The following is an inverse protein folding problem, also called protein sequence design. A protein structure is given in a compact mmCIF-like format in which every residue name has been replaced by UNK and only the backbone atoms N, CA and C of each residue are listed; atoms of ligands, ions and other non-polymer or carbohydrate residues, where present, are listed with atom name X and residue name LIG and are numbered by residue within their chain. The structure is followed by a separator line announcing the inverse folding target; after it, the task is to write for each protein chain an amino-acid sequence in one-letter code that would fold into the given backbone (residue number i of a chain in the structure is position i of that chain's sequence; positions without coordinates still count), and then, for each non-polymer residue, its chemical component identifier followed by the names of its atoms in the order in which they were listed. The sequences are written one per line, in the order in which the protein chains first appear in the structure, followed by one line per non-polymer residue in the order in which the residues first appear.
data_IF_717573166575
#
_entry.id   IF_717573166575
#
_cell.length_a   1.000
_cell.length_b   1.000
_cell.length_c   1.000
_cell.angle_alpha   90.00
_cell.angle_beta   90.00
_cell.angle_gamma   90.00
#
_symmetry.space_group_name_H-M   'P 1'
#
loop_
_entity.id
_entity.type
_entity.pdbx_description
1 polymer ?
#
# COMPACT_ATOMS: atom_id res chain seq x y z
N UNK A 1 -18.98 0.11 -15.64
CA UNK A 1 -18.11 0.92 -14.80
C UNK A 1 -18.89 1.91 -13.85
N UNK A 2 -18.66 1.27 -12.49
CA UNK A 2 -19.01 2.03 -11.35
C UNK A 2 -18.65 3.86 -11.24
N UNK A 3 -19.79 4.38 -11.29
CA UNK A 3 -20.01 5.63 -11.66
C UNK A 3 -18.71 6.82 -10.98
N UNK A 4 -18.01 6.13 -9.89
CA UNK A 4 -17.03 6.39 -8.85
C UNK A 4 -15.88 5.72 -9.25
N UNK A 5 -15.62 5.34 -10.45
CA UNK A 5 -14.83 5.03 -11.10
C UNK A 5 -14.37 5.24 -12.41
N UNK A 6 -13.61 6.30 -12.67
CA UNK A 6 -13.81 7.46 -13.91
C UNK A 6 -12.75 6.59 -14.88
N UNK A 7 -12.65 7.13 -15.95
CA UNK A 7 -11.73 6.34 -16.54
C UNK A 7 -10.44 7.02 -16.73
N UNK A 8 -9.34 6.70 -15.76
CA UNK A 8 -7.83 7.59 -15.94
C UNK A 8 -7.40 7.13 -17.29
N UNK A 9 -7.33 6.44 -17.86
CA UNK A 9 -6.50 6.06 -19.14
C UNK A 9 -7.60 5.41 -19.94
N UNK A 10 -7.47 5.71 -21.26
CA UNK A 10 -7.86 5.08 -22.68
C UNK A 10 -6.50 4.17 -23.06
N UNK A 11 -7.34 3.38 -24.23
CA UNK A 11 -6.15 2.63 -24.93
C UNK A 11 -5.45 3.39 -25.45
N UNK A 12 -5.29 4.18 -26.51
CA UNK A 12 -4.61 4.56 -27.18
C UNK A 12 -3.88 5.67 -26.86
N UNK A 13 -3.82 6.09 -25.31
CA UNK A 13 -3.08 6.92 -24.63
C UNK A 13 -2.50 6.32 -23.12
N UNK A 14 -2.85 5.03 -23.29
CA UNK A 14 -2.31 4.19 -21.92
C UNK A 14 -0.81 3.73 -21.63
N UNK A 15 0.09 4.77 -21.65
CA UNK A 15 1.30 4.46 -21.72
C UNK A 15 2.09 3.78 -20.92
N UNK A 16 1.89 3.46 -19.72
CA UNK A 16 1.86 2.74 -18.58
C UNK A 16 1.76 1.14 -18.91
N UNK A 17 1.05 1.07 -19.50
CA UNK A 17 0.88 -0.51 -20.11
C UNK A 17 1.29 -0.82 -21.71
N UNK A 18 1.23 0.30 -22.36
CA UNK A 18 1.87 -0.01 -23.84
C UNK A 18 3.10 0.69 -24.32
N UNK A 19 3.39 1.54 -23.69
CA UNK A 19 4.83 2.24 -24.13
C UNK A 19 5.76 1.41 -23.66
N UNK A 20 5.63 -0.02 -23.02
CA UNK A 20 6.73 -0.79 -22.10
C UNK A 20 6.48 -1.75 -21.74
N UNK A 21 7.35 -3.00 -20.91
CA UNK A 21 6.78 -3.94 -20.28
C UNK A 21 6.74 -3.84 -18.72
N UNK A 22 6.97 -1.88 -18.14
CA UNK A 22 7.09 -1.88 -16.80
C UNK A 22 6.16 -1.82 -15.82
N UNK A 23 4.59 -1.62 -16.81
CA UNK A 23 3.42 -1.75 -16.27
C UNK A 23 2.59 -2.87 -16.78
N UNK A 24 2.81 -3.79 -18.14
CA UNK A 24 1.83 -4.76 -18.86
C UNK A 24 1.59 -5.64 -17.77
N UNK A 25 0.37 -5.65 -17.75
CA UNK A 25 -0.39 -6.55 -16.64
C UNK A 25 -0.41 -6.13 -15.15
N UNK A 26 0.29 -4.89 -14.41
CA UNK A 26 0.64 -4.54 -14.04
C UNK A 26 0.23 -2.94 -13.12
N UNK A 27 -0.89 -2.84 -13.53
CA UNK A 27 -1.11 -1.11 -13.52
C UNK A 27 -2.10 -1.09 -12.19
N UNK A 28 -2.48 -2.57 -11.67
CA UNK A 28 -3.03 -2.34 -10.67
C UNK A 28 -2.17 -2.14 -9.43
N UNK A 29 -0.71 -2.24 -9.70
CA UNK A 29 0.11 -2.04 -8.82
C UNK A 29 0.13 -0.68 -7.57
N UNK A 30 -0.07 0.22 -7.89
CA UNK A 30 -0.70 1.25 -7.77
C UNK A 30 -1.78 1.07 -6.66
N UNK A 31 -2.77 0.38 -6.79
CA UNK A 31 -3.63 0.49 -5.74
C UNK A 31 -3.55 -0.62 -4.63
N UNK A 32 -2.35 -1.77 -5.49
CA UNK A 32 -1.59 -2.51 -4.25
C UNK A 32 -0.64 -2.07 -3.44
N UNK A 33 -0.12 -1.19 -3.98
CA UNK A 33 0.93 -0.26 -3.31
C UNK A 33 0.62 0.60 -2.69
N UNK A 34 -0.84 1.36 -2.46
CA UNK A 34 -1.83 2.36 -2.16
C UNK A 34 -1.93 1.52 -0.59
N UNK A 35 -2.52 0.18 -0.52
CA UNK A 35 -2.78 -0.35 0.49
C UNK A 35 -1.44 -0.59 1.84
N UNK A 36 -0.40 -0.62 1.20
CA UNK A 36 0.63 -0.59 2.13
C UNK A 36 1.18 0.12 2.80
N UNK A 37 0.97 1.12 1.56
CA UNK A 37 1.20 3.00 2.10
C UNK A 37 0.00 3.68 2.96
N UNK A 38 -0.82 2.75 2.47
CA UNK A 38 -2.04 3.94 4.28
C UNK A 38 -2.08 3.22 5.80
N UNK A 39 -1.91 1.99 5.20
CA UNK A 39 -0.83 0.88 6.65
C UNK A 39 -0.02 1.54 7.14
N UNK A 40 0.55 1.67 6.62
CA UNK A 40 1.83 2.10 6.71
C UNK A 40 2.00 3.29 7.66
N UNK A 41 0.99 4.41 7.12
CA UNK A 41 0.87 5.43 7.44
C UNK A 41 -0.06 5.31 9.08
N UNK A 42 -0.74 4.47 8.91
CA UNK A 42 -1.15 4.09 10.28
C UNK A 42 -0.08 3.70 11.38
N UNK A 43 0.73 3.60 11.42
CA UNK A 43 2.09 3.12 12.17
C UNK A 43 2.59 4.22 12.87
N UNK A 44 2.75 5.25 11.77
CA UNK A 44 2.76 6.49 12.67
C UNK A 44 2.00 7.08 13.38
N UNK A 45 0.59 7.07 12.77
CA UNK A 45 -0.31 7.57 13.42
C UNK A 45 -1.17 6.64 15.00
N UNK A 46 -0.73 5.61 14.96
CA UNK A 46 -0.87 4.78 16.31
C UNK A 46 0.23 5.35 17.47
N UNK A 47 1.21 5.65 16.48
CA UNK A 47 3.43 5.89 17.63
C UNK A 47 2.51 7.73 17.90
N UNK A 48 3.89 8.20 18.28
CA UNK A 48 3.84 9.74 17.96
C UNK A 48 3.77 10.86 16.83
N UNK A 49 2.97 10.30 15.76
CA UNK A 49 2.90 10.96 14.44
C UNK A 49 3.57 10.63 13.47
N UNK A 50 3.70 11.88 12.58
CA UNK A 50 4.38 11.82 11.66
C UNK A 50 5.88 11.44 11.30
N UNK A 51 6.52 12.16 12.66
CA UNK A 51 7.68 12.60 12.75
C UNK A 51 8.58 11.55 14.23
N UNK A 52 7.56 10.68 14.25
CA UNK A 52 8.05 9.16 15.58
C UNK A 52 9.36 8.76 14.75
N UNK A 53 10.51 8.94 15.32
CA UNK A 53 11.67 8.98 15.42
C UNK A 53 11.78 6.71 14.89
N UNK A 54 10.98 6.24 15.76
CA UNK A 54 11.56 4.94 16.14
C UNK A 54 10.28 4.29 14.98
N UNK A 55 9.51 4.55 14.18
CA UNK A 55 8.55 4.34 13.26
C UNK A 55 9.34 4.57 12.03
N UNK A 56 10.14 5.89 11.96
CA UNK A 56 11.08 5.88 10.66
C UNK A 56 12.31 5.41 10.64
N UNK A 57 12.79 4.83 11.67
CA UNK A 57 13.66 4.04 11.60
C UNK A 57 13.38 2.72 10.94
N UNK A 58 12.51 1.87 11.98
CA UNK A 58 11.66 0.67 11.09
C UNK A 58 11.29 0.79 9.85
N UNK A 59 10.75 1.92 9.16
CA UNK A 59 10.13 1.85 8.15
C UNK A 59 11.84 2.11 7.20
N UNK A 60 12.54 2.69 7.53
CA UNK A 60 13.91 2.76 6.81
C UNK A 60 14.87 1.32 6.80
N UNK A 61 15.01 1.05 8.29
CA UNK A 61 15.83 -0.47 7.69
C UNK A 61 15.17 -1.60 7.17
N UNK A 62 13.97 -1.92 7.17
CA UNK A 62 13.17 -2.80 6.81
C UNK A 62 12.51 -2.81 5.08
N UNK A 63 12.26 -1.43 5.13
CA UNK A 63 11.91 -1.10 3.67
C UNK A 63 12.71 -0.73 2.39
N UNK A 64 13.14 0.38 3.04
CA UNK A 64 13.89 1.40 2.49
C UNK A 64 15.16 0.46 1.55
N UNK A 65 16.29 0.05 3.14
CA UNK A 65 17.10 -0.34 3.20
C UNK A 65 17.81 -1.65 2.06
N UNK A 66 16.73 -2.70 2.04
CA UNK A 66 16.74 -3.84 1.98
C UNK A 66 17.34 -4.25 0.19
N UNK A 67 16.06 -3.65 -0.60
CA UNK A 67 15.99 -3.34 -1.57
C UNK A 67 15.34 -4.95 -1.71
N UNK A 68 15.43 -5.84 -2.68
CA UNK A 68 15.30 -6.74 -3.17
C UNK A 68 15.59 -8.28 -2.31
N UNK A 69 16.49 -8.07 -1.41
CA UNK A 69 17.54 -8.66 -0.68
C UNK A 69 16.68 -9.77 0.64
N UNK A 70 15.24 -9.62 0.82
CA UNK A 70 14.53 -10.45 1.09
C UNK A 70 12.85 -10.16 0.89
N UNK A 71 11.99 -11.31 1.07
CA UNK A 71 10.53 -11.06 0.81
C UNK A 71 9.91 -10.07 1.28
N UNK A 72 9.61 -9.56 0.06
CA UNK A 72 8.77 -7.82 0.48
C UNK A 72 7.71 -8.42 1.24
N UNK A 73 7.05 -9.24 1.35
CA UNK A 73 5.59 -9.45 2.49
C UNK A 73 6.52 -10.14 4.38
N UNK A 74 7.80 -10.22 4.39
CA UNK A 74 8.57 -10.97 5.44
C UNK A 74 9.21 -8.97 5.83
N UNK A 75 9.52 -8.62 5.13
CA UNK A 75 10.03 -7.14 5.01
C UNK A 75 8.57 -6.51 6.13
N UNK A 76 7.73 -6.21 5.13
CA UNK A 76 6.57 -5.38 5.51
C UNK A 76 6.32 -5.98 7.02
N UNK A 77 6.41 -7.03 7.45
CA UNK A 77 5.87 -7.72 8.52
C UNK A 77 6.82 -7.45 9.84
N UNK A 78 8.04 -7.41 9.39
CA UNK A 78 9.25 -7.03 10.28
C UNK A 78 9.05 -5.49 10.72
N UNK A 79 8.45 -4.14 9.55
CA UNK A 79 8.40 -3.26 9.86
C UNK A 79 7.19 -3.06 10.90
N UNK A 80 5.47 -3.34 10.42
CA UNK A 80 4.67 -3.20 10.68
C UNK A 80 3.96 -4.28 12.01
N UNK A 81 4.45 -4.93 12.26
CA UNK A 81 4.35 -6.44 13.00
C UNK A 81 3.21 -7.40 13.01
N UNK A 82 2.69 -7.18 11.51
CA UNK A 82 1.39 -7.80 10.72
C UNK A 82 1.39 -7.78 8.82
N UNK A 83 0.70 -8.32 8.87
CA UNK A 83 0.46 -8.70 7.37
C UNK A 83 -0.16 -7.02 7.22
N UNK A 84 0.04 -6.22 5.57
CA UNK A 84 -0.79 -5.47 5.25
C UNK A 84 -2.68 -5.59 4.86
N UNK A 85 -3.79 -5.14 5.83
CA UNK A 85 -4.81 -5.07 5.30
C UNK A 85 -5.35 -3.90 4.71
N UNK A 86 -7.06 -4.23 3.99
CA UNK A 86 -7.16 -2.94 3.30
C UNK A 86 -8.27 -2.15 3.83
N UNK A 87 -8.20 -2.18 5.38
CA UNK A 87 -8.97 -1.15 6.35
C UNK A 87 -8.77 0.04 6.27
N UNK A 88 -7.45 0.52 6.20
CA UNK A 88 -6.40 1.61 6.22
C UNK A 88 -6.55 2.31 4.88
N UNK A 89 -6.87 1.79 4.14
CA UNK A 89 -6.90 2.66 2.40
C UNK A 89 -7.84 2.31 2.52
N UNK A 90 -9.57 1.62 2.77
CA UNK A 90 -10.89 2.36 2.66
C UNK A 90 -10.92 3.16 3.84
N UNK A 91 -10.54 3.74 4.93
CA UNK A 91 -10.33 4.84 6.02
C UNK A 91 -9.99 6.06 4.68
N UNK A 92 -8.41 5.79 4.19
CA UNK A 92 -8.10 6.96 3.59
C UNK A 92 -9.25 7.37 2.29
N UNK A 93 -9.81 6.35 1.89
CA UNK A 93 -10.67 7.10 0.71
C UNK A 93 -11.99 6.99 0.49
N UNK A 94 -12.41 7.04 1.98
CA UNK A 94 -13.53 7.14 2.03
C UNK A 94 -14.25 5.64 2.28
N UNK A 95 -14.04 4.84 1.80
CA UNK A 95 -15.15 3.89 1.75
C UNK A 95 -15.27 3.18 3.59
N UNK A 96 -16.80 2.74 3.65
CA UNK A 96 -16.61 1.78 4.70
C UNK A 96 -15.54 0.56 4.77
N UNK A 97 -15.13 0.02 6.12
CA UNK A 97 -14.55 -0.65 6.39
C UNK A 97 -15.33 -1.97 6.79
N UNK A 98 -15.01 -3.41 5.65
CA UNK A 98 -15.49 -4.42 6.19
C UNK A 98 -14.90 -4.56 7.23
N UNK A 99 -16.18 -6.17 7.62
CA UNK A 99 -16.44 -6.47 9.16
C UNK A 99 -15.35 -7.12 8.83
N UNK A 100 -14.93 -7.89 8.04
CA UNK A 100 -13.66 -8.93 8.14
C UNK A 100 -12.63 -8.50 7.76
N UNK A 101 -12.81 -7.00 7.13
CA UNK A 101 -10.76 -6.56 7.17
C UNK A 101 -10.78 -5.33 8.67
N UNK A 102 -11.50 -5.98 9.70
CA UNK A 102 -11.71 -4.86 10.87
C UNK A 102 -10.36 -5.66 11.78
N UNK A 103 -10.43 -7.14 11.38
CA UNK A 103 -9.43 -7.94 12.15
C UNK A 103 -8.51 -8.43 10.95
N UNK A 104 -7.25 -7.48 11.48
CA UNK A 104 -5.93 -7.98 10.55
C UNK A 104 -5.50 -9.29 11.83
N UNK A 105 -6.07 -10.29 10.67
CA UNK A 105 -5.61 -11.66 10.93
C UNK A 105 -6.35 -12.77 10.40
N UNK A 106 -5.80 -13.61 9.23
CA UNK A 106 -5.49 -14.73 9.44
C UNK A 106 -4.29 -15.36 9.53
#
# INVERSE_FOLDING_TARGET
MPSEIVMRHRTPQFGHVFSGDGYSAGYYSYIWSDTLSADAWEAFTEAGGPYDKAVAKRLHDDIFAIGNTMDPADAYRAFRGRDAGIAALMRKRGFPVPADARSGAK
#
